data_IF_740409866721
#
_entry.id   IF_740409866721
#
_cell.length_a   1.000
_cell.length_b   1.000
_cell.length_c   1.000
_cell.angle_alpha   90.00
_cell.angle_beta   90.00
_cell.angle_gamma   90.00
#
_symmetry.space_group_name_H-M   'P 1'
#
loop_
_entity.id
_entity.type
_entity.pdbx_description
1 polymer ?
#
# COMPACT_ATOMS: atom_id res chain seq x y z
N UNK A 1 19.36 -5.06 6.97
CA UNK A 1 19.65 -3.29 7.18
C UNK A 1 18.34 -3.08 7.16
N UNK A 2 18.30 -2.56 8.55
CA UNK A 2 16.48 -1.69 8.61
C UNK A 2 16.92 -0.14 8.10
N UNK A 3 16.05 0.05 7.34
CA UNK A 3 15.65 1.34 6.67
C UNK A 3 14.78 2.21 8.13
N UNK A 4 15.15 3.01 8.64
CA UNK A 4 13.82 4.02 9.06
C UNK A 4 13.76 4.92 8.73
N UNK A 5 12.41 5.04 8.03
CA UNK A 5 11.92 6.75 7.41
C UNK A 5 12.00 8.25 8.51
N UNK A 6 12.78 8.61 8.35
CA UNK A 6 12.93 9.83 8.78
C UNK A 6 11.24 10.83 8.28
N UNK A 7 10.23 11.09 9.15
CA UNK A 7 9.39 11.98 8.58
C UNK A 7 9.80 13.24 9.27
N UNK A 8 10.16 13.81 8.18
CA UNK A 8 10.47 15.69 8.53
C UNK A 8 9.18 16.58 8.71
N UNK A 9 9.48 17.01 9.97
CA UNK A 9 8.43 17.86 10.22
C UNK A 9 8.74 19.51 9.85
N UNK A 10 7.94 20.12 8.79
CA UNK A 10 8.27 21.37 8.34
C UNK A 10 7.42 22.17 9.13
N UNK A 11 8.06 23.19 10.20
CA UNK A 11 8.01 24.59 10.60
C UNK A 11 7.01 25.64 9.33
N UNK A 12 5.93 25.37 9.07
CA UNK A 12 5.15 26.62 8.20
C UNK A 12 4.44 27.05 9.15
N UNK A 13 4.18 28.38 9.40
CA UNK A 13 3.25 29.07 9.46
C UNK A 13 1.26 28.99 9.79
N UNK A 14 1.45 29.41 11.07
CA UNK A 14 0.11 29.71 12.05
C UNK A 14 -1.09 30.30 11.05
N UNK A 15 -2.34 29.57 10.42
CA UNK A 15 -3.46 30.35 10.52
C UNK A 15 -4.43 29.75 11.05
N UNK A 16 -5.42 30.59 12.55
CA UNK A 16 -6.14 29.69 13.48
C UNK A 16 -7.55 29.23 12.68
N UNK A 17 -7.42 28.43 12.94
CA UNK A 17 -9.34 28.41 12.82
C UNK A 17 -9.38 27.14 14.03
N UNK A 18 -10.72 27.58 14.71
CA UNK A 18 -10.80 27.42 16.23
C UNK A 18 -12.17 25.81 15.89
N UNK A 19 -11.85 24.69 15.86
CA UNK A 19 -12.57 23.68 16.33
C UNK A 19 -12.26 22.95 17.87
N UNK A 20 -13.43 22.32 18.41
CA UNK A 20 -13.13 22.12 19.93
C UNK A 20 -12.76 20.43 20.19
N UNK A 21 -11.77 20.19 20.79
CA UNK A 21 -10.90 18.99 20.76
C UNK A 21 -11.33 18.60 21.95
N UNK A 22 -12.36 17.14 22.25
CA UNK A 22 -12.30 16.59 23.44
C UNK A 22 -11.60 15.77 24.06
N UNK A 23 -10.78 16.37 25.01
CA UNK A 23 -9.66 15.48 26.14
C UNK A 23 -9.96 14.34 26.33
N UNK A 24 -9.56 13.15 26.17
CA UNK A 24 -9.24 11.89 27.24
C UNK A 24 -8.00 11.96 27.78
N UNK A 25 -7.92 11.62 28.20
CA UNK A 25 -6.67 11.33 29.50
C UNK A 25 -6.50 10.09 29.42
N UNK A 26 -5.13 9.83 28.99
CA UNK A 26 -4.40 8.29 29.25
C UNK A 26 -3.72 8.55 30.43
N UNK A 27 -3.87 7.66 31.47
CA UNK A 27 -3.36 7.13 33.07
C UNK A 27 -2.00 6.65 32.90
N UNK A 28 -0.91 6.75 32.83
CA UNK A 28 0.60 6.00 32.80
C UNK A 28 0.37 5.18 33.79
N UNK A 29 0.70 3.71 33.76
CA UNK A 29 0.82 3.02 35.09
C UNK A 29 2.38 2.01 34.77
N UNK A 30 3.20 2.49 35.26
CA UNK A 30 4.66 2.04 35.07
C UNK A 30 4.16 0.27 35.85
N UNK A 31 5.25 -0.63 35.17
CA UNK A 31 5.22 -2.07 35.58
C UNK A 31 6.62 -2.42 35.66
N UNK A 32 7.20 -2.64 36.79
CA UNK A 32 9.11 -2.76 36.99
C UNK A 32 9.53 -4.10 36.11
N UNK A 33 10.27 -4.33 36.13
CA UNK A 33 11.10 -5.43 35.95
C UNK A 33 12.04 -6.08 37.28
N UNK A 34 11.25 -7.70 36.45
CA UNK A 34 12.23 -8.56 38.10
C UNK A 34 12.86 -9.56 36.70
N UNK A 35 14.07 -9.73 36.65
CA UNK A 35 14.17 -11.06 36.47
C UNK A 35 14.37 -11.56 36.86
N UNK A 36 14.60 -13.11 36.82
CA UNK A 36 15.13 -14.30 37.36
C UNK A 36 15.82 -15.18 36.25
N UNK A 37 16.67 -15.87 36.73
CA UNK A 37 17.06 -17.16 35.73
C UNK A 37 17.34 -18.26 36.94
N UNK A 38 17.25 -19.34 36.28
CA UNK A 38 18.31 -20.85 36.33
C UNK A 38 17.14 -21.77 36.09
N UNK A 39 17.79 -22.53 34.83
CA UNK A 39 18.64 -23.84 34.84
C UNK A 39 18.10 -25.06 34.97
N UNK A 40 18.08 -26.03 33.82
CA UNK A 40 18.36 -27.29 33.80
C UNK A 40 17.89 -28.24 34.18
N UNK A 41 17.79 -29.33 33.56
CA UNK A 41 18.32 -30.89 33.40
C UNK A 41 17.26 -31.87 33.22
N UNK A 42 16.83 -32.23 32.06
CA UNK A 42 16.76 -33.53 31.11
C UNK A 42 16.33 -34.69 31.99
N UNK A 43 15.55 -35.54 31.90
CA UNK A 43 15.48 -37.04 31.36
C UNK A 43 14.40 -37.77 30.69
N UNK A 44 15.67 -38.87 28.96
CA UNK A 44 14.53 -39.50 28.81
C UNK A 44 13.33 -41.08 29.51
N UNK A 45 12.24 -41.41 28.87
CA UNK A 45 12.22 -43.02 28.67
C UNK A 45 10.62 -43.05 28.05
N UNK A 46 10.95 -43.64 27.24
CA UNK A 46 10.07 -44.35 26.64
C UNK A 46 9.23 -45.38 27.09
N UNK A 47 7.79 -45.93 26.92
CA UNK A 47 7.61 -47.03 27.00
C UNK A 47 6.25 -47.56 26.34
N UNK A 48 6.00 -48.05 25.28
CA UNK A 48 4.95 -48.96 24.51
C UNK A 48 3.86 -49.35 25.13
N UNK A 49 2.62 -49.60 24.99
CA UNK A 49 1.61 -50.43 24.96
C UNK A 49 0.36 -50.43 24.71
N UNK A 50 -0.43 -50.96 23.14
CA UNK A 50 -1.11 -51.82 23.39
C UNK A 50 -3.04 -51.86 23.49
N UNK A 51 -3.56 -52.05 22.74
CA UNK A 51 -5.16 -52.25 22.27
C UNK A 51 -5.64 -52.86 23.09
N UNK A 52 -6.84 -52.73 23.51
CA UNK A 52 -8.18 -54.00 23.21
C UNK A 52 -9.09 -53.35 22.82
N UNK A 53 -9.75 -53.81 22.13
CA UNK A 53 -11.11 -53.57 21.57
C UNK A 53 -11.93 -54.79 22.62
N UNK A 54 -13.74 -54.56 22.59
CA UNK A 54 -14.73 -55.16 22.69
C UNK A 54 -15.50 -54.75 22.69
N UNK A 55 -16.35 -55.49 21.50
CA UNK A 55 -17.68 -55.34 21.06
C UNK A 55 -19.21 -55.80 22.27
N UNK A 56 -20.03 -55.26 22.03
CA UNK A 56 -21.32 -56.04 22.21
C UNK A 56 -22.76 -55.47 22.38
N UNK A 57 -22.87 -55.76 21.05
CA UNK A 57 -24.76 -55.86 20.93
C UNK A 57 -25.72 -55.28 21.84
N UNK A 58 -26.77 -54.74 21.08
CA UNK A 58 -28.08 -54.99 21.79
C UNK A 58 -28.86 -56.04 22.07
N UNK A 59 -30.27 -55.68 22.29
CA UNK A 59 -31.51 -55.87 21.67
C UNK A 59 -32.68 -55.52 21.94
N UNK A 60 -33.48 -55.24 20.79
CA UNK A 60 -34.51 -54.65 20.73
C UNK A 60 -35.93 -55.38 21.49
N UNK A 61 -36.59 -54.60 21.22
CA UNK A 61 -38.21 -54.78 21.07
C UNK A 61 -39.13 -53.54 21.94
N UNK A 62 -39.98 -53.32 21.40
CA UNK A 62 -41.24 -53.75 20.94
C UNK A 62 -42.22 -53.27 21.49
N UNK A 63 -43.47 -52.04 20.67
CA UNK A 63 -44.71 -51.87 20.80
C UNK A 63 -45.35 -50.95 21.73
N UNK A 64 -46.12 -49.87 21.56
CA UNK A 64 -47.17 -50.16 20.53
C UNK A 64 -48.09 -48.98 20.44
N UNK A 65 -48.70 -48.12 19.65
CA UNK A 65 -50.22 -47.51 19.32
C UNK A 65 -50.33 -46.08 19.72
N UNK A 66 -50.84 -45.59 18.44
CA UNK A 66 -51.61 -44.70 18.65
C UNK A 66 -52.28 -43.40 19.17
N UNK A 67 -52.43 -42.77 18.68
CA UNK A 67 -53.88 -41.89 18.19
C UNK A 67 -52.99 -40.49 18.40
N UNK A 68 -53.67 -40.01 16.54
CA UNK A 68 -54.16 -38.78 16.67
C UNK A 68 -53.53 -36.84 16.65
N UNK A 69 -53.26 -36.26 15.87
CA UNK A 69 -53.35 -35.23 15.91
C UNK A 69 -51.99 -34.40 14.87
N UNK A 70 -52.52 -34.60 13.51
CA UNK A 70 -51.47 -33.57 12.59
C UNK A 70 -52.04 -32.30 12.61
N UNK A 71 -52.00 -31.67 13.23
CA UNK A 71 -52.04 -29.81 13.42
C UNK A 71 -50.42 -29.60 12.39
N UNK A 72 -50.41 -29.43 11.59
CA UNK A 72 -49.47 -29.03 10.38
C UNK A 72 -49.08 -27.59 11.23
N UNK A 73 -48.43 -27.48 12.34
CA UNK A 73 -47.82 -26.41 11.85
C UNK A 73 -46.52 -25.66 10.78
N UNK A 74 -47.57 -24.99 10.23
CA UNK A 74 -46.79 -23.90 8.90
C UNK A 74 -45.39 -23.51 9.90
N UNK A 75 -44.55 -24.10 9.89
CA UNK A 75 -43.04 -23.63 10.17
C UNK A 75 -43.26 -21.91 9.82
N UNK A 76 -43.50 -21.09 10.55
CA UNK A 76 -43.67 -19.65 9.78
C UNK A 76 -42.06 -19.60 9.79
N UNK A 77 -41.37 -18.83 8.40
CA UNK A 77 -40.50 -18.24 8.19
C UNK A 77 -39.51 -17.68 9.33
N UNK A 78 -38.99 -17.96 10.86
CA UNK A 78 -38.49 -17.16 11.92
C UNK A 78 -37.22 -16.07 11.22
N UNK A 79 -37.25 -15.72 12.04
CA UNK A 79 -35.64 -14.55 12.23
C UNK A 79 -34.42 -14.89 11.31
N UNK A 80 -33.97 -14.91 10.08
CA UNK A 80 -33.07 -15.11 9.19
C UNK A 80 -31.99 -13.91 9.28
N UNK A 81 -30.58 -15.04 9.89
CA UNK A 81 -29.22 -13.79 9.96
C UNK A 81 -28.62 -14.13 8.91
N UNK A 82 -27.45 -13.64 8.11
CA UNK A 82 -26.86 -13.48 7.29
C UNK A 82 -25.58 -14.23 7.79
N UNK A 83 -25.43 -14.49 8.96
CA UNK A 83 -24.23 -15.25 9.44
C UNK A 83 -24.54 -17.06 10.13
N UNK A 84 -24.03 -17.62 10.31
CA UNK A 84 -24.44 -18.91 10.69
C UNK A 84 -23.99 -18.85 12.77
N UNK A 85 -24.42 -19.64 13.04
CA UNK A 85 -23.50 -19.61 14.82
C UNK A 85 -22.27 -20.42 14.77
N UNK A 86 -21.41 -19.57 15.47
CA UNK A 86 -20.65 -20.17 15.46
C UNK A 86 -19.42 -19.99 14.07
N UNK A 87 -20.01 -19.09 13.11
CA UNK A 87 -19.16 -19.27 12.72
C UNK A 87 -17.45 -18.24 12.37
N UNK A 88 -16.97 -18.83 12.15
CA UNK A 88 -15.42 -17.91 12.28
C UNK A 88 -14.92 -17.00 10.70
N UNK A 89 -14.28 -16.30 10.79
CA UNK A 89 -13.73 -16.12 9.64
C UNK A 89 -14.84 -15.39 8.86
N UNK A 90 -15.53 -14.55 9.51
CA UNK A 90 -16.41 -14.14 9.21
C UNK A 90 -16.10 -12.55 8.60
N UNK A 91 -16.66 -12.25 6.61
CA UNK A 91 -15.74 -11.22 6.46
C UNK A 91 -16.19 -9.56 7.22
N UNK A 92 -15.23 -9.10 7.86
CA UNK A 92 -15.82 -7.96 8.48
C UNK A 92 -16.38 -6.70 7.47
N UNK A 93 -15.80 -6.52 6.39
CA UNK A 93 -16.35 -5.52 5.70
C UNK A 93 -17.83 -6.02 4.72
N UNK A 94 -18.43 -6.45 5.21
CA UNK A 94 -19.72 -6.94 4.48
C UNK A 94 -20.91 -6.95 6.26
N UNK A 95 -21.99 -5.87 5.93
CA UNK A 95 -22.84 -6.25 6.54
C UNK A 95 -23.11 -7.26 7.23
N UNK A 96 -23.71 -7.31 8.37
CA UNK A 96 -24.54 -8.90 9.36
C UNK A 96 -25.64 -7.96 8.82
N UNK A 97 -27.04 -8.75 9.07
CA UNK A 97 -27.98 -9.07 8.26
C UNK A 97 -29.28 -9.13 9.45
N UNK A 98 -29.95 -9.19 10.32
CA UNK A 98 -31.50 -10.00 10.62
C UNK A 98 -32.85 -9.32 9.97
N UNK A 99 -33.34 -10.45 9.00
CA UNK A 99 -34.49 -9.99 8.49
C UNK A 99 -35.54 -11.11 9.08
N UNK A 100 -37.11 -10.47 9.28
CA UNK A 100 -37.91 -11.08 9.24
C UNK A 100 -39.43 -10.92 8.50
N UNK A 101 -40.21 -12.17 8.34
CA UNK A 101 -41.42 -11.66 7.23
C UNK A 101 -42.59 -10.94 8.07
N UNK A 102 -42.20 -10.41 9.65
CA UNK A 102 -43.05 -9.87 10.10
C UNK A 102 -42.35 -8.28 10.74
N UNK A 103 -42.18 -8.32 11.75
CA UNK A 103 -41.59 -6.75 12.07
C UNK A 103 -40.66 -7.34 13.31
N UNK A 104 -39.41 -6.56 13.13
CA UNK A 104 -38.40 -6.77 14.00
C UNK A 104 -39.06 -5.82 15.53
N UNK A 105 -38.95 -6.93 16.60
CA UNK A 105 -39.09 -6.23 18.06
C UNK A 105 -37.57 -5.39 18.42
N UNK A 106 -36.76 -6.55 18.41
CA UNK A 106 -35.44 -6.14 19.38
C UNK A 106 -34.17 -6.36 18.07
N UNK A 107 -33.14 -5.88 18.05
CA UNK A 107 -31.91 -6.56 17.64
C UNK A 107 -31.00 -6.02 18.25
N UNK A 108 -30.19 -6.50 19.11
CA UNK A 108 -28.96 -5.79 19.63
C UNK A 108 -27.48 -6.76 18.98
N UNK A 109 -26.26 -6.29 18.78
CA UNK A 109 -25.45 -6.71 18.17
C UNK A 109 -23.77 -6.19 18.86
N UNK A 110 -23.19 -6.74 19.80
CA UNK A 110 -22.24 -6.79 20.97
C UNK A 110 -20.94 -7.22 20.42
N UNK A 111 -19.65 -6.80 20.71
CA UNK A 111 -18.89 -7.58 20.55
C UNK A 111 -18.40 -8.55 21.97
N UNK A 112 -17.21 -9.03 22.31
CA UNK A 112 -17.08 -9.78 23.67
C UNK A 112 -16.52 -8.41 24.94
N UNK A 113 -16.11 -7.23 24.73
CA UNK A 113 -16.32 -6.19 25.53
C UNK A 113 -18.00 -5.83 25.70
N UNK A 114 -18.40 -6.11 25.30
CA UNK A 114 -20.05 -5.61 25.39
C UNK A 114 -20.08 -4.10 24.78
N UNK A 115 -19.72 -3.52 23.83
CA UNK A 115 -19.44 -2.59 22.71
C UNK A 115 -20.51 -2.98 21.88
N UNK A 116 -21.62 -2.00 21.74
CA UNK A 116 -22.48 -2.10 21.31
C UNK A 116 -22.53 -1.86 19.30
N UNK A 117 -22.82 -2.43 18.46
CA UNK A 117 -22.06 -1.98 16.99
C UNK A 117 -23.42 -1.16 16.14
N UNK A 118 -22.54 0.02 15.39
CA UNK A 118 -23.42 0.67 14.55
C UNK A 118 -24.73 0.07 13.66
N UNK A 119 -25.78 0.50 13.88
CA UNK A 119 -27.26 0.02 13.38
C UNK A 119 -27.57 0.58 12.98
N UNK A 120 -28.49 0.16 11.58
CA UNK A 120 -29.59 0.32 10.79
C UNK A 120 -30.68 0.01 10.83
N UNK A 121 -32.00 0.02 10.90
CA UNK A 121 -33.07 -0.55 11.07
C UNK A 121 -34.14 -0.17 9.42
N UNK A 122 -34.42 -0.86 9.08
CA UNK A 122 -34.97 -0.19 7.61
C UNK A 122 -36.45 0.08 8.10
N UNK A 123 -37.51 1.08 7.35
CA UNK A 123 -38.95 2.01 7.92
C UNK A 123 -39.92 0.94 8.27
N UNK A 124 -39.74 -0.28 7.08
CA UNK A 124 -40.78 -1.39 8.02
C UNK A 124 -40.57 -2.15 9.18
N UNK A 125 -39.85 -1.74 9.48
CA UNK A 125 -38.56 -2.64 10.63
C UNK A 125 -38.80 -4.33 10.04
N UNK A 126 -38.68 -4.98 8.99
CA UNK A 126 -38.83 -5.97 8.74
C UNK A 126 -36.81 -6.42 8.72
N UNK A 127 -35.87 -5.28 8.06
CA UNK A 127 -34.83 -5.70 8.05
C UNK A 127 -33.89 -4.55 9.17
N UNK A 128 -33.00 -5.49 10.21
CA UNK A 128 -31.37 -4.42 10.37
C UNK A 128 -30.28 -4.92 9.81
N UNK A 129 -29.49 -4.25 10.03
CA UNK A 129 -28.05 -4.63 9.10
C UNK A 129 -27.05 -3.49 10.18
N UNK A 130 -25.51 -4.12 10.19
CA UNK A 130 -24.74 -3.21 10.72
C UNK A 130 -24.75 -2.39 9.94
N UNK A 131 -23.88 -1.13 10.40
CA UNK A 131 -23.87 0.79 9.84
C UNK A 131 -22.58 0.63 9.63
N UNK A 132 -21.68 0.09 10.22
CA UNK A 132 -19.96 0.24 10.32
C UNK A 132 -19.18 -1.37 9.79
N UNK A 133 -18.34 -1.11 9.25
CA UNK A 133 -17.24 -2.30 9.25
C UNK A 133 -17.04 -2.76 10.77
N UNK A 134 -17.10 -4.61 10.64
CA UNK A 134 -16.47 -5.25 11.68
C UNK A 134 -15.17 -4.68 11.75
N UNK A 135 -14.55 -5.05 13.09
CA UNK A 135 -13.28 -4.68 13.72
C UNK A 135 -12.93 -6.31 13.44
N UNK A 136 -11.08 -6.86 13.23
CA UNK A 136 -10.85 -8.19 13.14
C UNK A 136 -10.39 -7.88 14.60
N UNK A 137 -9.89 -9.33 14.97
CA UNK A 137 -9.81 -9.77 15.97
C UNK A 137 -11.10 -9.97 17.29
N UNK A 138 -12.05 -10.24 16.99
CA UNK A 138 -13.48 -10.17 17.56
C UNK A 138 -14.18 -11.22 17.64
N UNK A 139 -14.90 -11.63 18.40
CA UNK A 139 -16.34 -12.36 18.70
C UNK A 139 -17.48 -11.77 18.75
N UNK A 140 -18.39 -11.29 18.27
CA UNK A 140 -19.35 -10.93 18.06
C UNK A 140 -20.45 -11.59 18.55
N UNK A 141 -21.80 -10.93 19.19
CA UNK A 141 -22.96 -11.62 19.93
C UNK A 141 -24.08 -10.80 19.43
N UNK A 142 -25.02 -11.98 18.63
CA UNK A 142 -26.55 -11.29 18.09
C UNK A 142 -27.49 -11.52 19.23
N UNK A 143 -28.49 -11.14 19.79
CA UNK A 143 -29.65 -11.44 20.24
C UNK A 143 -30.79 -11.01 19.39
N UNK A 144 -31.49 -11.23 18.88
CA UNK A 144 -32.77 -11.01 17.83
C UNK A 144 -33.96 -11.62 18.29
N UNK A 145 -35.29 -10.30 18.24
CA UNK A 145 -36.36 -10.85 18.52
C UNK A 145 -37.59 -10.23 17.28
N UNK A 146 -38.51 -10.76 16.93
CA UNK A 146 -39.67 -10.24 16.37
C UNK A 146 -40.67 -10.04 16.91
N UNK A 147 -41.80 -9.37 16.72
CA UNK A 147 -42.98 -8.73 17.36
C UNK A 147 -44.29 -10.52 17.47
N UNK A 148 -43.57 -11.36 16.35
CA UNK A 148 -44.59 -12.60 16.56
C UNK A 148 -44.09 -13.65 17.84
N UNK A 149 -42.88 -13.33 18.52
CA UNK A 149 -42.22 -13.75 19.47
C UNK A 149 -41.21 -14.92 19.42
N UNK A 150 -40.48 -14.75 18.15
CA UNK A 150 -39.25 -15.62 17.65
C UNK A 150 -38.60 -14.95 18.25
N UNK A 151 -37.52 -15.82 18.70
CA UNK A 151 -36.16 -15.38 19.24
C UNK A 151 -34.91 -15.95 18.32
N UNK A 152 -34.17 -15.51 18.13
CA UNK A 152 -32.51 -15.77 17.66
C UNK A 152 -31.66 -15.12 18.75
N UNK A 153 -30.12 -16.51 19.23
CA UNK A 153 -29.46 -15.78 19.39
C UNK A 153 -28.17 -16.67 19.13
N UNK A 154 -27.63 -16.13 18.27
CA UNK A 154 -25.77 -16.34 18.07
C UNK A 154 -24.74 -16.05 18.49
N UNK A 155 -23.75 -16.47 17.91
CA UNK A 155 -21.74 -15.67 18.27
C UNK A 155 -21.09 -15.92 16.47
N UNK A 156 -20.48 -15.10 16.13
CA UNK A 156 -19.06 -15.90 15.49
C UNK A 156 -18.26 -14.90 15.85
N UNK A 157 -17.03 -14.81 14.88
CA UNK A 157 -15.64 -14.52 15.15
C UNK A 157 -15.37 -14.06 13.35
N UNK A 158 -15.13 -12.70 13.33
CA UNK A 158 -13.99 -12.22 12.49
C UNK A 158 -12.43 -12.40 12.17
N UNK A 159 -12.10 -12.63 11.58
CA UNK A 159 -10.51 -13.06 11.27
C UNK A 159 -9.55 -13.23 12.43
N UNK A 160 -8.98 -13.57 12.78
CA UNK A 160 -7.38 -14.16 13.14
C UNK A 160 -6.25 -12.86 13.22
N UNK A 161 -6.40 -11.72 12.85
CA UNK A 161 -5.60 -10.63 12.22
C UNK A 161 -4.36 -10.90 13.07
N UNK A 162 -2.94 -11.05 12.39
CA UNK A 162 -1.75 -11.40 13.30
C UNK A 162 -1.20 -9.55 12.89
N UNK A 163 -1.17 -9.08 11.65
CA UNK A 163 -0.40 -7.59 11.38
C UNK A 163 -2.20 -6.92 10.39
N UNK A 164 -2.26 -5.85 10.16
CA UNK A 164 -2.96 -5.20 9.58
C UNK A 164 -2.22 -4.17 8.30
N UNK A 165 -2.33 -4.50 6.93
CA UNK A 165 -1.75 -3.40 5.83
C UNK A 165 -2.33 -2.81 5.72
N UNK A 166 -1.65 -1.22 5.50
CA UNK A 166 -2.11 0.00 5.32
C UNK A 166 -1.58 0.62 3.79
N UNK A 167 -2.68 0.76 2.79
CA UNK A 167 -2.17 1.07 1.44
C UNK A 167 -1.88 2.01 1.35
N UNK A 168 -0.53 3.06 1.32
CA UNK A 168 -0.45 4.02 0.63
C UNK A 168 0.24 4.45 -0.69
N UNK A 169 -0.33 5.12 -1.90
CA UNK A 169 -0.61 5.60 -3.05
C UNK A 169 -0.02 6.05 -3.66
N UNK A 170 0.87 6.15 -5.06
CA UNK A 170 1.43 7.48 -5.65
C UNK A 170 0.79 7.00 -6.94
N UNK A 171 0.44 8.29 -7.71
CA UNK A 171 0.41 9.92 -6.94
C UNK A 171 -0.36 9.99 -6.22
N UNK A 172 -0.23 11.31 -5.41
CA UNK A 172 -1.32 11.91 -4.74
C UNK A 172 -2.20 12.04 -5.65
N UNK A 173 -3.65 12.17 -4.54
CA UNK A 173 -4.83 12.59 -5.32
C UNK A 173 -5.05 14.16 -6.05
N UNK A 174 -5.89 14.21 -7.04
CA UNK A 174 -5.76 15.65 -7.83
C UNK A 174 -4.58 15.96 -8.56
N UNK A 175 -3.68 15.26 -8.38
CA UNK A 175 -2.40 15.81 -8.66
C UNK A 175 -2.36 15.45 -10.64
N UNK A 176 -1.96 16.52 -11.34
CA UNK A 176 -1.40 16.76 -12.32
C UNK A 176 0.74 16.13 -12.60
N UNK A 177 0.75 14.88 -13.09
CA UNK A 177 1.55 14.12 -13.17
C UNK A 177 2.11 13.99 -15.05
N UNK A 178 3.75 13.99 -15.45
CA UNK A 178 4.38 13.81 -15.96
C UNK A 178 3.65 12.25 -17.04
N UNK A 179 3.95 12.04 -18.37
CA UNK A 179 3.75 10.89 -19.09
C UNK A 179 4.49 9.56 -18.94
N UNK A 180 5.67 9.30 -18.23
CA UNK A 180 6.39 8.67 -17.24
C UNK A 180 5.87 8.11 -15.88
N UNK A 181 4.66 8.82 -15.36
CA UNK A 181 4.53 8.61 -14.21
C UNK A 181 4.08 6.71 -14.02
N UNK A 182 4.69 6.07 -13.10
CA UNK A 182 4.23 4.87 -12.74
C UNK A 182 3.12 4.88 -11.20
N UNK A 183 2.21 4.18 -11.35
CA UNK A 183 1.76 4.08 -9.87
C UNK A 183 2.07 3.19 -8.84
N UNK A 184 2.22 3.51 -8.01
CA UNK A 184 2.80 2.86 -7.02
C UNK A 184 1.81 2.38 -5.45
N UNK A 185 1.39 1.28 -5.13
CA UNK A 185 1.10 0.43 -4.04
C UNK A 185 1.84 -0.21 -2.93
N UNK A 186 2.46 1.09 -1.89
CA UNK A 186 2.97 0.50 -0.78
C UNK A 186 1.79 -0.05 0.20
N UNK A 187 2.36 -1.55 0.84
CA UNK A 187 1.40 -1.59 1.93
C UNK A 187 1.86 -1.40 3.58
N UNK A 188 3.10 -1.20 3.57
CA UNK A 188 3.42 -0.39 4.67
C UNK A 188 4.18 -1.98 5.40
N UNK A 189 3.71 -2.89 4.95
CA UNK A 189 4.22 -4.28 5.15
C UNK A 189 4.91 -5.53 4.31
N UNK A 190 5.71 -6.73 4.76
CA UNK A 190 5.70 -7.38 3.79
C UNK A 190 4.43 -8.25 3.54
N UNK A 191 4.30 -8.42 2.34
CA UNK A 191 2.83 -9.00 1.64
C UNK A 191 3.29 -10.64 1.15
N UNK A 192 2.81 -11.27 1.71
CA UNK A 192 3.34 -13.15 1.29
C UNK A 192 2.96 -13.91 0.31
N UNK A 193 1.17 -13.25 -0.21
CA UNK A 193 -0.12 -13.53 -0.78
C UNK A 193 -0.05 -11.95 -1.85
N UNK A 194 1.11 -11.99 -2.82
CA UNK A 194 1.19 -11.07 -3.28
C UNK A 194 -0.14 -10.80 -5.26
N UNK A 195 -0.68 -12.13 -5.00
CA UNK A 195 -1.61 -12.35 -5.95
C UNK A 195 -3.03 -12.20 -5.33
N UNK A 196 -3.15 -12.23 -4.06
CA UNK A 196 -4.43 -11.63 -3.06
C UNK A 196 -4.04 -9.88 -3.11
N UNK A 197 -3.08 -9.82 -2.87
CA UNK A 197 -2.57 -7.97 -2.48
C UNK A 197 -3.18 -7.73 -3.84
N UNK A 198 -2.88 -7.84 -5.59
CA UNK A 198 -3.09 -7.33 -6.80
C UNK A 198 -4.47 -7.56 -6.93
N UNK A 199 -5.32 -7.71 -6.74
CA UNK A 199 -6.76 -8.57 -6.58
C UNK A 199 -7.25 -7.19 -5.85
N UNK A 200 -7.08 -7.03 -5.37
CA UNK A 200 -7.57 -5.54 -4.67
C UNK A 200 -7.21 -4.55 -5.03
N UNK A 201 -6.29 -4.05 -5.67
CA UNK A 201 -6.19 -2.71 -7.02
C UNK A 201 -6.84 -3.05 -7.84
N UNK A 202 -7.37 -1.99 -8.28
CA UNK A 202 -8.30 -1.42 -9.52
C UNK A 202 -7.75 -0.05 -9.94
N UNK A 203 -7.21 -0.42 -11.26
CA UNK A 203 -6.79 1.13 -11.92
C UNK A 203 -7.62 1.34 -13.25
N UNK A 204 -8.44 2.04 -12.96
CA UNK A 204 -9.26 2.87 -14.27
C UNK A 204 -8.63 3.69 -15.07
N UNK A 205 -8.10 3.70 -16.35
CA UNK A 205 -8.07 5.05 -16.90
C UNK A 205 -8.94 5.25 -18.43
N UNK A 206 -8.79 6.57 -18.49
CA UNK A 206 -9.46 7.07 -19.69
C UNK A 206 -8.68 7.79 -20.82
N UNK A 207 -8.58 7.46 -21.67
CA UNK A 207 -8.98 6.78 -22.32
C UNK A 207 -8.41 5.26 -21.69
N UNK A 208 -8.98 3.98 -22.14
CA UNK A 208 -8.27 3.13 -21.31
C UNK A 208 -7.01 2.35 -22.29
N UNK A 209 -5.95 1.41 -21.13
CA UNK A 209 -4.83 1.39 -21.92
C UNK A 209 -4.22 0.34 -20.66
N UNK A 210 -3.57 -0.51 -21.84
CA UNK A 210 -2.65 -1.54 -21.46
C UNK A 210 -1.89 -1.38 -20.38
N UNK A 211 -2.30 -2.07 -19.07
CA UNK A 211 -0.93 -1.97 -18.21
C UNK A 211 -0.52 -3.54 -17.52
N UNK A 212 0.10 -3.32 -16.31
CA UNK A 212 0.40 -4.47 -15.83
C UNK A 212 1.39 -4.28 -14.47
N UNK A 213 1.40 -5.18 -13.02
CA UNK A 213 1.96 -5.04 -12.31
C UNK A 213 3.02 -5.70 -12.14
N UNK A 214 3.81 -4.92 -11.29
CA UNK A 214 4.93 -5.87 -10.71
C UNK A 214 5.90 -5.17 -9.64
N UNK A 215 6.12 -5.85 -8.76
CA UNK A 215 6.50 -6.14 -7.10
C UNK A 215 7.77 -5.73 -6.90
N UNK A 216 8.46 -4.34 -6.71
CA UNK A 216 9.41 -3.78 -6.72
C UNK A 216 10.56 -4.47 -5.25
N UNK A 217 9.80 -4.85 -4.19
CA UNK A 217 10.23 -5.55 -2.97
C UNK A 217 8.61 -6.17 -2.41
N UNK A 218 8.55 -6.88 -1.05
CA UNK A 218 7.92 -7.50 -0.73
C UNK A 218 6.69 -6.59 0.44
N UNK A 219 7.03 -5.43 -0.32
CA UNK A 219 5.82 -4.51 0.23
C UNK A 219 4.99 -3.39 -0.92
N UNK A 220 5.59 -3.15 -1.98
CA UNK A 220 5.83 -1.89 -2.69
C UNK A 220 5.09 -3.15 -4.26
N UNK A 221 3.96 -3.04 -4.59
CA UNK A 221 3.79 -3.04 -6.06
C UNK A 221 3.38 -1.87 -7.22
N UNK A 222 4.25 -2.00 -8.21
CA UNK A 222 3.97 -0.81 -9.23
C UNK A 222 3.20 -1.38 -10.40
N UNK A 223 2.29 -0.49 -11.09
CA UNK A 223 1.69 -0.80 -12.33
C UNK A 223 2.47 0.39 -13.02
N UNK A 224 2.42 0.12 -13.87
CA UNK A 224 2.45 1.00 -15.84
C UNK A 224 1.95 0.71 -16.66
N UNK A 225 1.35 1.46 -17.76
CA UNK A 225 1.15 1.33 -18.86
C UNK A 225 2.10 0.35 -19.79
N UNK A 226 1.79 0.21 -21.16
CA UNK A 226 2.56 -1.00 -22.03
C UNK A 226 3.90 0.57 -22.75
N UNK A 227 3.13 1.65 -22.89
CA UNK A 227 3.53 2.70 -23.39
C UNK A 227 3.81 4.09 -22.32
N UNK A 228 4.56 4.56 -22.45
CA UNK A 228 4.24 5.83 -21.81
C UNK A 228 2.55 6.75 -22.28
N UNK A 229 2.06 7.41 -21.09
CA UNK A 229 0.82 7.74 -21.56
C UNK A 229 0.51 8.65 -22.16
N UNK A 230 -0.70 8.80 -22.82
CA UNK A 230 -1.03 10.14 -23.48
C UNK A 230 -1.54 11.04 -22.75
N UNK A 231 -1.05 12.40 -22.69
CA UNK A 231 -1.30 13.35 -22.56
C UNK A 231 -3.16 13.72 -22.21
N UNK A 232 -3.73 14.47 -21.25
CA UNK A 232 -5.04 14.39 -20.80
C UNK A 232 -5.27 12.95 -20.01
N UNK A 233 -5.12 12.20 -20.43
CA UNK A 233 -5.22 10.45 -19.83
C UNK A 233 -5.98 11.02 -17.74
N UNK A 234 -6.86 10.16 -17.61
CA UNK A 234 -7.08 10.39 -16.57
C UNK A 234 -7.79 9.16 -15.95
N UNK A 235 -6.92 9.00 -13.98
CA UNK A 235 -6.53 7.98 -14.02
C UNK A 235 -7.26 7.87 -12.78
N UNK A 236 -8.07 6.58 -12.00
CA UNK A 236 -8.16 6.66 -10.86
C UNK A 236 -8.05 5.01 -10.31
N UNK A 237 -7.28 5.22 -8.89
CA UNK A 237 -6.76 3.85 -8.77
C UNK A 237 -7.79 3.24 -7.33
N UNK A 238 -7.90 2.58 -6.77
CA UNK A 238 -8.92 1.93 -5.39
C UNK A 238 -7.99 0.77 -5.67
N UNK A 239 -8.07 0.55 -4.18
CA UNK A 239 -7.31 -0.83 -3.42
C UNK A 239 -8.20 -0.62 -2.08
N UNK A 240 -9.19 -1.71 -2.43
CA UNK A 240 -10.34 -2.29 -1.69
C UNK A 240 -10.06 -3.59 -1.03
N UNK A 241 -8.95 -3.21 0.51
CA UNK A 241 -8.92 -4.58 0.60
C UNK A 241 -9.36 -4.98 2.05
N UNK A 242 -10.27 -3.89 2.61
CA UNK A 242 -10.32 -4.30 3.89
C UNK A 242 -11.19 -5.62 4.00
N UNK A 243 -11.18 -6.58 5.41
CA UNK A 243 -11.45 -8.13 4.98
C UNK A 243 -10.88 -9.02 4.16
N UNK A 244 -9.75 -8.70 3.45
CA UNK A 244 -9.05 -9.37 2.34
C UNK A 244 -7.55 -10.13 3.19
N UNK A 245 -7.71 -11.15 3.19
CA UNK A 245 -6.51 -11.54 3.28
C UNK A 245 -5.29 -12.03 2.47
N UNK A 246 -4.22 -11.49 2.93
CA UNK A 246 -2.98 -10.91 2.32
C UNK A 246 -1.88 -12.20 2.34
N UNK A 247 -1.50 -12.89 2.95
CA UNK A 247 -1.59 -14.13 3.72
C UNK A 247 -0.09 -13.70 4.79
N UNK A 248 -0.24 -14.96 5.77
CA UNK A 248 0.57 -15.15 6.56
C UNK A 248 0.05 -14.31 7.93
N UNK A 249 -1.32 -14.44 7.83
CA UNK A 249 -1.82 -13.64 9.01
C UNK A 249 -1.87 -11.97 8.89
N UNK A 250 -1.69 -11.53 7.81
CA UNK A 250 -1.75 -10.41 7.22
C UNK A 250 -3.18 -9.80 6.90
N UNK A 251 -3.88 -8.93 7.21
CA UNK A 251 -5.10 -8.59 6.97
C UNK A 251 -4.76 -7.41 6.03
N UNK A 252 -6.00 -7.01 4.94
CA UNK A 252 -6.19 -5.39 4.73
C UNK A 252 -6.53 -4.59 5.70
N UNK A 253 -5.64 -3.57 5.50
CA UNK A 253 -7.06 -2.61 6.93
C UNK A 253 -7.34 -1.74 6.05
N UNK A 254 -8.08 -0.15 6.14
CA UNK A 254 -8.49 0.87 5.18
C UNK A 254 -8.74 0.59 4.34
N UNK A 255 -9.83 0.83 3.58
CA UNK A 255 -9.68 1.17 1.67
C UNK A 255 -9.19 2.45 0.97
N UNK A 256 -8.26 2.11 0.13
CA UNK A 256 -7.35 3.83 -0.09
C UNK A 256 -7.92 4.11 -1.81
N UNK A 257 -7.49 5.16 -1.89
CA UNK A 257 -8.07 5.74 -3.56
C UNK A 257 -7.10 6.98 -4.11
N UNK A 258 -6.75 7.17 -4.77
CA UNK A 258 -6.47 8.11 -5.49
C UNK A 258 -7.09 8.47 -6.80
N UNK A 259 -6.62 9.77 -7.19
CA UNK A 259 -6.74 10.10 -8.88
C UNK A 259 -5.78 11.03 -9.17
N UNK A 260 -5.72 10.93 -10.65
CA UNK A 260 -4.71 11.77 -11.24
C UNK A 260 -5.20 12.13 -12.69
N UNK A 261 -4.24 13.05 -13.25
CA UNK A 261 -4.23 13.54 -14.55
C UNK A 261 -3.05 13.40 -15.23
N UNK A 262 -2.72 13.40 -16.33
CA UNK A 262 -1.64 12.89 -17.27
C UNK A 262 -1.49 14.75 -17.72
N UNK A 263 -0.74 15.45 -16.87
CA UNK A 263 -0.47 16.43 -17.89
C UNK A 263 0.22 16.44 -19.54
N UNK A 264 1.01 17.75 -19.91
CA UNK A 264 1.81 18.12 -21.18
C UNK A 264 2.86 17.08 -21.09
N UNK A 265 3.39 16.58 -22.24
CA UNK A 265 4.68 15.50 -22.59
C UNK A 265 5.81 16.48 -22.44
N UNK A 266 6.52 16.34 -21.00
CA UNK A 266 7.95 17.40 -21.22
C UNK A 266 9.11 16.19 -21.30
N UNK A 267 9.68 16.04 -22.04
CA UNK A 267 10.72 14.93 -21.93
C UNK A 267 12.53 16.25 -22.11
N UNK A 268 13.09 15.39 -21.09
CA UNK A 268 14.98 15.94 -21.01
C UNK A 268 15.39 14.77 -21.95
N UNK A 269 16.57 15.34 -23.03
CA UNK A 269 17.27 14.51 -23.48
C UNK A 269 18.50 14.72 -22.75
N UNK A 270 19.54 14.15 -22.16
CA UNK A 270 21.14 14.30 -21.37
C UNK A 270 21.91 13.67 -22.34
N UNK A 271 22.46 14.03 -23.51
CA UNK A 271 23.56 13.74 -24.19
C UNK A 271 25.32 13.83 -23.62
N UNK A 272 25.59 13.11 -23.05
CA UNK A 272 27.51 12.93 -22.38
C UNK A 272 28.28 13.12 -23.19
N UNK A 273 27.96 12.80 -24.53
CA UNK A 273 28.94 13.09 -25.55
C UNK A 273 28.97 14.32 -26.05
N UNK A 274 28.06 15.07 -25.73
CA UNK A 274 27.56 16.86 -25.96
C UNK A 274 27.75 17.48 -24.95
N UNK A 275 27.96 16.94 -24.02
CA UNK A 275 27.39 17.47 -22.37
C UNK A 275 26.77 18.79 -22.39
N UNK A 276 25.68 18.21 -22.84
CA UNK A 276 23.92 19.11 -23.07
C UNK A 276 22.74 18.05 -22.80
N UNK A 277 21.72 18.40 -22.21
CA UNK A 277 20.62 18.36 -21.34
C UNK A 277 19.16 19.42 -23.03
N UNK A 278 18.78 18.87 -23.89
CA UNK A 278 17.47 19.58 -24.86
C UNK A 278 15.87 19.17 -23.81
N UNK A 279 15.63 20.19 -23.33
CA UNK A 279 14.46 19.57 -23.14
C UNK A 279 13.14 20.31 -24.18
N UNK A 280 12.03 19.41 -24.15
CA UNK A 280 11.22 19.15 -24.97
C UNK A 280 9.87 19.43 -24.31
N UNK A 281 8.47 19.94 -24.70
CA UNK A 281 7.58 19.95 -24.12
C UNK A 281 6.59 20.29 -25.71
N UNK A 282 5.63 18.85 -25.65
CA UNK A 282 5.20 18.33 -26.62
C UNK A 282 5.53 18.31 -28.21
N UNK A 283 7.00 17.46 -27.96
CA UNK A 283 7.91 17.60 -29.35
C UNK A 283 8.18 19.24 -29.77
N UNK A 284 7.88 20.13 -28.77
CA UNK A 284 8.80 21.61 -29.45
C UNK A 284 9.77 21.37 -28.13
N UNK A 285 11.16 21.87 -28.99
CA UNK A 285 12.10 22.28 -27.95
C UNK A 285 11.59 23.36 -27.72
N UNK A 286 12.22 23.37 -26.46
CA UNK A 286 12.17 24.61 -25.59
C UNK A 286 14.11 25.59 -24.89
N UNK A 287 14.49 24.38 -24.60
CA UNK A 287 15.85 24.91 -24.00
C UNK A 287 16.85 23.83 -24.33
N UNK A 288 18.01 24.28 -24.79
CA UNK A 288 19.37 23.78 -24.48
C UNK A 288 20.19 24.11 -22.92
N UNK A 289 20.75 23.48 -21.93
CA UNK A 289 21.56 23.62 -21.23
C UNK A 289 22.85 22.74 -20.99
N UNK A 290 23.59 23.16 -21.01
CA UNK A 290 24.79 22.90 -20.74
C UNK A 290 24.95 22.18 -19.38
N UNK A 291 25.75 20.64 -19.21
CA UNK A 291 25.68 20.14 -17.89
C UNK A 291 27.18 19.20 -18.07
N UNK A 292 27.83 19.08 -16.57
CA UNK A 292 28.05 18.06 -16.03
C UNK A 292 28.03 17.42 -15.57
N UNK A 293 28.08 16.19 -15.62
CA UNK A 293 27.72 14.28 -15.35
C UNK A 293 28.46 14.16 -14.15
N UNK A 294 28.11 12.99 -13.80
CA UNK A 294 29.25 11.94 -12.66
C UNK A 294 30.22 11.76 -13.32
N UNK A 295 31.42 11.74 -12.82
CA UNK A 295 32.97 11.62 -13.56
C UNK A 295 33.01 10.31 -14.05
N UNK A 296 33.63 10.39 -15.21
CA UNK A 296 33.53 9.20 -16.25
C UNK A 296 34.84 8.07 -15.29
N UNK A 297 34.04 6.76 -15.62
CA UNK A 297 34.87 5.58 -15.11
C UNK A 297 34.95 5.39 -13.56
N UNK A 298 34.39 6.76 -13.33
CA UNK A 298 34.33 6.90 -11.47
C UNK A 298 33.51 6.48 -11.14
N UNK A 299 32.50 7.41 -11.49
CA UNK A 299 31.33 8.10 -10.65
C UNK A 299 30.12 8.18 -12.18
N UNK A 300 30.06 7.24 -12.89
CA UNK A 300 29.33 7.40 -14.20
C UNK A 300 27.66 7.65 -13.69
N UNK A 301 27.20 8.98 -14.21
CA UNK A 301 25.48 8.98 -13.99
C UNK A 301 24.98 7.68 -15.14
N UNK A 302 24.52 6.71 -14.57
CA UNK A 302 23.45 5.07 -15.54
C UNK A 302 22.42 6.08 -16.56
N UNK A 303 23.02 5.48 -17.78
CA UNK A 303 22.56 5.74 -19.17
C UNK A 303 21.11 5.16 -18.80
N UNK A 304 19.93 5.46 -19.07
CA UNK A 304 18.79 5.21 -19.49
C UNK A 304 17.83 5.98 -19.66
N UNK A 305 16.39 5.37 -19.44
CA UNK A 305 15.48 6.58 -18.41
C UNK A 305 14.80 6.65 -17.23
N UNK A 306 14.66 7.66 -17.14
CA UNK A 306 14.52 7.97 -15.51
C UNK A 306 12.86 8.45 -15.07
N UNK A 307 12.43 8.62 -14.50
CA UNK A 307 11.43 9.52 -14.09
C UNK A 307 11.20 10.64 -12.94
N UNK A 308 10.84 11.90 -13.10
CA UNK A 308 11.16 12.67 -12.61
C UNK A 308 10.31 12.39 -10.77
N UNK A 309 10.68 12.32 -9.94
CA UNK A 309 10.80 12.51 -8.37
C UNK A 309 10.28 13.68 -7.85
N UNK A 310 10.77 13.52 -6.64
CA UNK A 310 10.70 15.06 -5.70
C UNK A 310 11.25 16.16 -6.13
N UNK A 311 10.68 17.37 -5.73
CA UNK A 311 11.49 18.94 -6.15
C UNK A 311 11.90 19.62 -4.40
N UNK A 312 12.78 19.26 -4.38
CA UNK A 312 13.35 20.38 -3.61
C UNK A 312 14.07 21.60 -3.61
N UNK A 313 13.59 23.20 -3.46
CA UNK A 313 13.69 24.32 -3.60
C UNK A 313 15.03 24.27 -2.91
N UNK A 314 15.92 23.41 -1.44
CA UNK A 314 17.10 23.01 -1.09
C UNK A 314 17.24 22.16 -0.50
N UNK A 315 18.00 21.18 -0.90
CA UNK A 315 18.51 20.15 -0.20
C UNK A 315 20.43 19.64 0.50
N UNK A 316 19.71 18.87 1.77
CA UNK A 316 21.09 18.63 2.20
C UNK A 316 21.10 17.50 1.56
N UNK A 317 22.25 17.52 0.34
CA UNK A 317 22.91 16.30 -0.29
C UNK A 317 24.07 15.14 0.41
N UNK A 318 24.02 14.64 1.20
CA UNK A 318 25.01 13.52 1.93
C UNK A 318 25.32 12.43 1.44
N UNK A 319 26.51 12.11 1.22
CA UNK A 319 26.76 10.46 0.32
C UNK A 319 26.92 9.48 0.86
N UNK A 320 26.88 9.63 2.35
CA UNK A 320 26.55 8.64 3.18
C UNK A 320 25.23 7.86 2.93
N UNK A 321 24.67 8.72 2.92
CA UNK A 321 22.97 8.03 2.79
C UNK A 321 22.88 7.21 1.34
N UNK A 322 23.96 7.25 0.21
CA UNK A 322 23.98 6.53 -0.97
C UNK A 322 24.78 5.29 -0.71
N UNK A 323 25.69 5.11 0.59
CA UNK A 323 26.79 4.21 0.87
C UNK A 323 28.12 4.60 0.64
N UNK A 324 28.23 5.86 -0.06
CA UNK A 324 29.76 6.45 -0.07
C UNK A 324 30.22 7.45 1.06
N UNK A 325 31.24 7.01 2.08
CA UNK A 325 31.56 7.47 3.35
C UNK A 325 32.38 8.76 2.29
N UNK A 326 32.29 9.87 3.59
CA UNK A 326 33.34 11.10 3.12
C UNK A 326 34.62 10.62 3.25
N UNK A 327 35.58 9.97 4.12
CA UNK A 327 36.49 8.84 4.28
C UNK A 327 37.05 8.44 3.00
N UNK A 328 35.86 7.95 2.19
CA UNK A 328 35.99 7.30 0.47
C UNK A 328 36.04 8.25 -0.56
N UNK A 329 36.30 9.52 -0.33
CA UNK A 329 36.06 10.54 -0.89
C UNK A 329 34.31 11.05 -1.58
N UNK A 330 34.00 10.57 -0.49
CA UNK A 330 32.19 11.41 -0.41
C UNK A 330 32.37 13.03 -0.01
N UNK A 331 31.01 13.48 0.54
CA UNK A 331 30.35 15.16 0.46
C UNK A 331 29.78 15.01 0.90
N UNK A 332 29.38 15.87 1.93
CA UNK A 332 28.31 16.89 2.35
C UNK A 332 27.98 18.12 2.13
N UNK A 333 26.71 18.48 0.95
CA UNK A 333 27.10 19.73 0.74
C UNK A 333 25.04 20.29 0.28
N UNK A 334 24.67 21.40 0.67
CA UNK A 334 23.44 21.95 0.12
C UNK A 334 23.61 22.32 -1.11
N UNK A 335 22.49 22.41 -1.95
CA UNK A 335 22.33 22.58 -2.74
C UNK A 335 20.71 23.08 -3.22
N UNK A 336 21.00 24.20 -4.37
CA UNK A 336 19.39 24.74 -4.63
C UNK A 336 19.12 23.60 -5.65
N UNK A 337 17.94 24.56 -6.09
CA UNK A 337 17.21 23.50 -6.75
C UNK A 337 16.78 22.00 -7.32
N UNK A 338 17.23 20.99 -6.21
CA UNK A 338 17.33 19.48 -6.59
C UNK A 338 16.39 18.92 -7.04
N UNK A 339 16.00 18.63 -8.22
CA UNK A 339 14.65 17.90 -8.82
C UNK A 339 15.43 16.53 -9.05
N UNK A 340 14.62 15.28 -8.17
CA UNK A 340 15.16 13.86 -8.08
C UNK A 340 14.73 12.94 -9.20
N UNK A 341 16.12 12.41 -10.07
CA UNK A 341 15.45 11.45 -10.93
C UNK A 341 15.99 9.72 -10.61
N UNK A 342 16.40 9.90 -9.36
CA UNK A 342 16.82 8.00 -8.62
C UNK A 342 16.85 7.96 -7.16
N UNK A 343 16.34 6.83 -6.84
CA UNK A 343 16.23 6.74 -5.19
C UNK A 343 17.77 6.63 -4.96
N UNK A 344 18.71 6.05 -5.71
CA UNK A 344 19.92 5.81 -5.59
C UNK A 344 20.77 7.53 -5.84
N UNK A 345 19.84 8.64 -5.87
CA UNK A 345 20.42 9.98 -5.10
C UNK A 345 21.25 10.31 -6.31
N UNK A 346 20.16 10.57 -7.61
CA UNK A 346 20.57 11.17 -9.00
C UNK A 346 19.35 12.57 -9.01
N UNK A 347 20.50 13.42 -8.88
CA UNK A 347 19.60 14.73 -8.97
C UNK A 347 19.68 15.72 -10.66
N UNK A 348 19.07 16.68 -11.16
CA UNK A 348 19.93 17.84 -11.57
C UNK A 348 19.15 19.05 -10.46
N UNK A 349 20.50 19.57 -10.42
CA UNK A 349 20.56 20.88 -9.52
C UNK A 349 21.48 21.65 -9.20
N UNK A 350 21.34 22.82 -8.87
CA UNK A 350 22.28 24.11 -8.76
C UNK A 350 23.37 23.60 -8.61
N UNK A 351 24.78 23.98 -9.34
CA UNK A 351 26.52 23.43 -9.02
C UNK A 351 26.92 24.49 -9.62
N UNK A 352 26.80 26.06 -8.59
CA UNK A 352 27.70 27.21 -8.97
C UNK A 352 29.35 26.77 -9.07
N UNK A 353 29.82 25.70 -8.19
CA UNK A 353 31.34 25.72 -7.98
C UNK A 353 31.43 24.65 -9.31
N UNK A 354 31.04 24.37 -10.64
CA UNK A 354 31.25 23.64 -11.40
C UNK A 354 30.73 23.90 -12.76
N UNK A 355 30.79 25.27 -12.90
CA UNK A 355 29.97 26.60 -13.78
C UNK A 355 31.21 26.06 -15.35
N UNK A 356 32.70 25.97 -15.26
CA UNK A 356 33.36 26.04 -15.59
C UNK A 356 33.42 24.61 -16.70
N UNK A 357 32.56 24.13 -15.77
CA UNK A 357 32.80 22.11 -16.34
C UNK A 357 31.88 21.86 -16.94
N UNK A 358 30.46 22.82 -17.11
CA UNK A 358 29.40 22.23 -17.71
C UNK A 358 29.26 22.61 -19.02
N UNK A 359 28.92 21.81 -20.02
CA UNK A 359 29.34 21.75 -21.37
C UNK A 359 30.51 21.39 -21.91
N UNK A 360 31.24 21.01 -21.11
CA UNK A 360 33.06 20.79 -21.04
C UNK A 360 33.04 19.18 -20.51
N UNK A 361 33.17 18.81 -19.29
CA UNK A 361 33.85 17.67 -18.64
C UNK A 361 32.85 17.30 -17.51
N UNK A 362 32.99 16.06 -16.79
CA UNK A 362 32.41 15.69 -15.53
C UNK A 362 33.35 15.63 -14.51
N UNK A 363 32.45 16.23 -13.87
CA UNK A 363 32.76 16.34 -11.95
C UNK A 363 32.47 15.90 -11.03
N UNK A 364 30.86 15.65 -11.33
CA UNK A 364 29.78 15.14 -9.75
C UNK A 364 30.08 13.85 -9.57
N UNK A 365 29.40 13.34 -9.21
CA UNK A 365 29.43 12.13 -8.32
C UNK A 365 28.23 11.21 -8.39
N UNK A 366 27.61 11.57 -9.82
CA UNK A 366 26.25 11.19 -10.47
C UNK A 366 25.20 12.00 -11.16
N UNK A 367 25.21 13.07 -10.08
CA UNK A 367 24.34 14.43 -9.98
C UNK A 367 24.40 14.72 -11.87
N UNK A 368 23.25 15.65 -12.28
CA UNK A 368 23.61 16.41 -13.49
C UNK A 368 23.82 17.88 -12.83
N UNK A 369 25.35 18.44 -12.73
CA UNK A 369 25.35 19.60 -12.29
C UNK A 369 24.61 20.65 -13.33
N UNK A 370 24.35 22.18 -13.25
CA UNK A 370 23.97 22.54 -14.27
C UNK A 370 24.17 23.83 -12.99
N UNK A 371 24.22 25.53 -14.20
CA UNK A 371 24.00 26.77 -13.54
C UNK A 371 22.33 27.15 -12.56
N UNK A 372 22.81 27.82 -11.52
CA UNK A 372 21.83 27.81 -10.76
C UNK A 372 20.45 28.51 -11.19
N UNK A 373 20.21 29.30 -12.47
CA UNK A 373 19.59 29.57 -13.51
C UNK A 373 18.71 28.48 -14.11
N UNK A 374 19.53 27.38 -14.63
CA UNK A 374 18.98 26.34 -15.08
C UNK A 374 18.72 25.23 -14.40
N UNK A 375 18.99 25.36 -13.13
CA UNK A 375 18.36 24.09 -12.33
C UNK A 375 16.85 24.81 -11.82
N UNK A 376 16.72 26.23 -11.36
CA UNK A 376 15.66 26.96 -11.47
C UNK A 376 14.27 26.43 -12.04
N UNK A 377 14.98 26.82 -13.41
CA UNK A 377 14.27 27.35 -14.66
C UNK A 377 13.80 25.49 -14.98
N UNK A 378 14.50 24.22 -14.64
CA UNK A 378 14.44 23.03 -14.42
C UNK A 378 13.06 22.47 -13.71
N UNK A 379 13.21 22.96 -12.65
CA UNK A 379 12.96 22.47 -11.84
C UNK A 379 11.51 23.47 -11.99
N UNK A 380 11.36 24.40 -12.24
CA UNK A 380 9.94 25.09 -12.76
C UNK A 380 9.21 24.41 -14.14
N UNK A 381 10.05 23.74 -14.59
CA UNK A 381 9.21 23.50 -16.16
C UNK A 381 8.87 21.62 -16.38
N UNK A 382 9.77 20.99 -15.66
CA UNK A 382 9.30 19.37 -15.06
C UNK A 382 8.63 19.48 -14.35
N UNK A 383 8.00 18.28 -13.72
CA UNK A 383 7.17 17.87 -13.16
C UNK A 383 7.35 16.25 -12.44
N UNK A 384 6.81 15.68 -11.29
CA UNK A 384 7.02 14.57 -11.22
C UNK A 384 6.33 13.79 -12.34
N UNK A 385 7.07 12.81 -12.59
CA UNK A 385 6.55 11.53 -13.53
C UNK A 385 6.93 12.00 -15.11
N UNK A 386 7.51 13.41 -15.12
CA UNK A 386 8.29 14.03 -16.53
C UNK A 386 9.16 12.64 -16.54
N UNK A 387 9.85 12.83 -18.20
CA UNK A 387 10.49 11.57 -18.59
C UNK A 387 12.28 12.46 -18.69
N UNK A 388 12.99 11.68 -18.18
CA UNK A 388 14.66 12.09 -18.20
C UNK A 388 15.41 10.85 -19.18
N UNK A 389 16.00 11.37 -19.96
CA UNK A 389 16.68 10.20 -20.31
C UNK A 389 18.01 10.65 -20.87
N UNK A 390 19.23 9.60 -20.41
CA UNK A 390 20.52 10.12 -20.15
C UNK A 390 21.30 8.93 -20.91
N UNK A 391 21.72 9.51 -22.11
CA UNK A 391 22.76 8.83 -23.07
C UNK A 391 24.41 8.65 -23.31
N UNK A 392 25.03 8.01 -24.01
CA UNK A 392 26.60 8.14 -24.16
C UNK A 392 27.70 8.13 -22.88
N UNK A 393 26.92 7.69 -21.88
CA UNK A 393 27.82 7.98 -20.33
C UNK A 393 28.79 6.66 -20.42
N UNK A 394 29.44 6.08 -19.66
CA UNK A 394 30.44 4.78 -19.52
C UNK A 394 29.71 4.14 -18.36
N UNK A 395 28.67 4.65 -17.85
CA UNK A 395 27.72 3.78 -16.63
C UNK A 395 26.81 3.05 -17.35
N UNK A 396 26.47 1.84 -16.59
CA UNK A 396 25.61 1.19 -17.01
C UNK A 396 23.71 1.34 -16.96
N UNK A 397 23.25 0.85 -17.26
CA UNK A 397 22.07 1.27 -17.01
C UNK A 397 21.51 1.38 -15.83
N UNK A 398 20.18 2.56 -15.60
CA UNK A 398 19.84 2.84 -14.52
C UNK A 398 19.15 1.53 -14.28
N UNK A 399 18.96 0.90 -13.00
CA UNK A 399 18.64 0.01 -12.59
C UNK A 399 16.78 0.11 -12.27
N UNK A 400 15.83 -1.06 -12.86
CA UNK A 400 14.74 -0.68 -12.98
C UNK A 400 13.98 -0.80 -11.60
N UNK A 401 14.50 -1.37 -10.74
CA UNK A 401 14.36 -1.06 -9.23
C UNK A 401 14.71 0.02 -8.45
N UNK A 402 15.15 0.78 -9.13
CA UNK A 402 15.62 1.93 -8.36
C UNK A 402 14.71 2.81 -7.66
N UNK A 403 13.40 2.96 -8.26
CA UNK A 403 12.24 3.54 -8.00
C UNK A 403 11.94 4.67 -8.57
N UNK A 404 12.50 5.17 -9.63
CA UNK A 404 11.99 6.04 -11.08
C UNK A 404 12.73 5.27 -12.01
N UNK A 405 13.11 4.31 -12.06
CA UNK A 405 13.82 3.95 -13.15
C UNK A 405 13.05 2.66 -13.68
N UNK A 406 11.75 2.73 -13.59
CA UNK A 406 10.69 1.11 -14.33
C UNK A 406 10.87 1.22 -15.74
N UNK A 407 11.09 2.15 -16.35
CA UNK A 407 10.80 1.91 -17.64
C UNK A 407 12.32 1.84 -18.55
N UNK A 408 12.91 1.16 -17.98
CA UNK A 408 14.25 0.34 -18.55
C UNK A 408 14.30 -1.32 -18.37
N UNK A 409 13.01 -1.33 -17.65
CA UNK A 409 12.67 -3.09 -17.73
C UNK A 409 11.68 -2.91 -19.12
N UNK A 410 12.01 -4.24 -19.95
CA UNK A 410 10.97 -4.25 -20.81
C UNK A 410 10.04 -4.61 -20.90
N UNK A 411 8.70 -4.14 -21.92
CA UNK A 411 7.42 -4.72 -21.95
C UNK A 411 7.04 -6.05 -21.31
N UNK A 412 7.80 -6.86 -22.22
CA UNK A 412 7.49 -8.49 -22.04
C UNK A 412 8.51 -8.94 -20.80
N UNK A 413 9.35 -8.30 -20.07
CA UNK A 413 9.62 -8.77 -18.77
C UNK A 413 8.59 -8.30 -17.57
N UNK A 414 7.97 -6.65 -17.71
CA UNK A 414 7.34 -6.41 -17.04
C UNK A 414 5.83 -7.27 -16.84
N UNK A 415 5.44 -7.12 -17.76
CA UNK A 415 3.55 -7.71 -18.38
C UNK A 415 3.15 -9.30 -17.56
N UNK A 416 4.54 -9.84 -17.87
CA UNK A 416 4.43 -11.27 -16.77
C UNK A 416 4.91 -11.19 -15.68
N UNK A 417 5.37 -10.08 -14.83
CA UNK A 417 4.72 -9.83 -13.45
C UNK A 417 5.29 -11.01 -12.62
N UNK A 418 5.78 -10.56 -11.46
CA UNK A 418 6.32 -11.31 -10.19
C UNK A 418 5.70 -11.73 -8.96
N UNK A 419 4.31 -11.59 -9.03
CA UNK A 419 3.74 -12.18 -8.28
C UNK A 419 3.66 -13.46 -7.73
N UNK A 420 4.15 -14.76 -8.33
CA UNK A 420 4.02 -15.81 -8.12
C UNK A 420 5.81 -16.12 -7.97
N UNK A 421 6.67 -15.33 -8.09
CA UNK A 421 8.06 -15.75 -7.98
C UNK A 421 7.98 -16.03 -6.41
N UNK A 422 8.84 -17.38 -5.59
CA UNK A 422 9.26 -17.32 -4.51
C UNK A 422 10.73 -16.17 -3.87
N UNK A 423 9.77 -15.83 -2.91
CA UNK A 423 10.47 -14.97 -2.57
C UNK A 423 11.76 -15.37 -1.92
#
# INVERSE_FOLDING_TARGET
LVFESCIYVSKGNSVKNSFPIARRLLAAAGVACVSLAAASCSSSSSAENQATEQESTAPASASGAKDGGKESEKKKDGLKVSVKDRAQNVDPSKPVTVETNGRLKSVTMTNEMGVEVEEKLSKDAKKWSTAEDLGYNHTYSIVASDVDGNKKNLSFSTPQAAGVAEASLTPIPDSEVGVGQVIGVNFGVPITDRKAAEKTITVTTKPEVEGAFYWVNNQEVRWRPKDYWEPGTKVEVKVNQYGKDLGGGIYGGENASTNFTIGDRTVALIDNATKTMKVFKNKKFLRAIPVSLGRDYQYDTPNGRYVIGDEHPQLLMDSETFGLTHEAGGYRTTVDWATQMSYSGIYVHSAPWSVWAQGNTNTSHGCINVTPEAAEWFQETMKRGDVVRVFNTYGETLNAMDGLGDWNMSWDEWSKGNAGANQ
#
